data_IF_564649084472
#
_entry.id   IF_564649084472
#
_cell.length_a   1.000
_cell.length_b   1.000
_cell.length_c   1.000
_cell.angle_alpha   90.00
_cell.angle_beta   90.00
_cell.angle_gamma   90.00
#
_symmetry.space_group_name_H-M   'P 1'
#
loop_
_entity.id
_entity.type
_entity.pdbx_description
1 polymer ?
#
# COMPACT_ATOMS: atom_id res chain seq x y z
N UNK A 1 24.33 -11.40 1.57
CA UNK A 1 25.18 -10.14 1.51
C UNK A 1 23.92 -9.19 1.85
N UNK A 2 24.30 -8.00 2.11
CA UNK A 2 22.67 -7.22 2.64
C UNK A 2 22.61 -6.23 1.23
N UNK A 3 21.75 -6.78 0.54
CA UNK A 3 21.09 -5.91 -0.86
C UNK A 3 20.95 -4.56 -0.07
N UNK A 4 21.18 -3.46 -0.43
CA UNK A 4 21.19 -2.06 -0.49
C UNK A 4 20.00 -1.65 -1.14
N UNK A 5 18.50 -1.29 -0.86
CA UNK A 5 17.77 -1.09 -1.75
C UNK A 5 18.04 0.72 -2.77
N UNK A 6 18.24 0.50 -4.06
CA UNK A 6 18.22 1.38 -4.55
C UNK A 6 17.52 2.50 -4.35
N UNK A 7 17.97 3.68 -3.85
CA UNK A 7 16.98 4.64 -3.05
C UNK A 7 17.34 5.81 -4.34
N UNK A 8 16.34 6.32 -4.46
CA UNK A 8 16.56 7.54 -5.70
C UNK A 8 17.69 8.21 -5.07
N UNK A 9 18.48 9.05 -6.55
CA UNK A 9 20.21 9.38 -6.58
C UNK A 9 20.32 10.82 -5.85
N UNK A 10 18.89 11.38 -5.47
CA UNK A 10 18.73 12.65 -4.73
C UNK A 10 18.46 12.58 -3.05
N UNK A 11 18.55 11.83 -2.70
CA UNK A 11 18.10 11.84 -0.98
C UNK A 11 19.73 11.89 -0.65
N UNK A 12 19.84 13.68 0.41
CA UNK A 12 20.60 13.72 1.27
C UNK A 12 20.97 11.95 2.39
N UNK A 13 22.23 11.86 2.77
CA UNK A 13 22.04 10.65 4.08
C UNK A 13 21.79 11.22 5.32
N UNK A 14 20.46 10.70 5.45
CA UNK A 14 19.96 11.34 6.88
C UNK A 14 20.10 9.78 7.57
N UNK A 15 20.52 10.11 8.57
CA UNK A 15 21.70 9.09 9.58
C UNK A 15 20.67 7.62 9.50
N UNK A 16 20.91 6.92 8.79
CA UNK A 16 19.77 5.58 8.60
C UNK A 16 20.37 4.52 9.56
N UNK A 17 19.86 3.89 10.39
CA UNK A 17 20.04 2.43 10.03
C UNK A 17 18.62 1.76 9.12
N UNK A 18 19.19 1.68 7.71
CA UNK A 18 18.30 1.28 6.69
C UNK A 18 17.89 0.24 7.16
N UNK A 19 16.26 0.18 6.51
CA UNK A 19 15.43 -1.17 6.83
C UNK A 19 16.20 -2.37 6.46
N UNK A 20 16.06 -3.53 8.07
CA UNK A 20 16.54 -4.79 7.62
C UNK A 20 15.55 -5.17 6.28
N UNK A 21 16.32 -5.74 5.70
CA UNK A 21 15.89 -6.15 3.98
C UNK A 21 15.62 -7.43 4.31
N UNK A 22 13.97 -8.22 4.37
CA UNK A 22 14.90 -9.79 4.28
C UNK A 22 14.08 -10.78 3.28
N UNK A 23 14.86 -11.66 2.96
CA UNK A 23 14.03 -12.48 1.69
C UNK A 23 13.32 -13.51 2.96
N UNK A 24 11.81 -13.08 2.82
CA UNK A 24 11.06 -14.09 3.87
C UNK A 24 10.44 -15.18 2.61
N UNK A 25 11.61 -16.26 2.84
CA UNK A 25 10.97 -17.92 2.09
C UNK A 25 9.70 -18.47 2.72
N UNK A 26 9.36 -17.74 3.78
CA UNK A 26 7.84 -18.47 4.50
C UNK A 26 6.79 -17.72 4.11
N UNK A 27 6.55 -16.17 3.23
CA UNK A 27 5.64 -15.29 3.06
C UNK A 27 5.64 -15.56 1.83
N UNK A 28 6.60 -15.97 0.80
CA UNK A 28 6.61 -15.68 -0.85
C UNK A 28 7.39 -14.20 -1.34
N UNK A 29 7.35 -13.20 -0.66
CA UNK A 29 7.62 -11.66 -0.75
C UNK A 29 9.11 -11.82 0.32
N UNK A 30 10.27 -10.95 -0.77
CA UNK A 30 11.19 -10.25 -0.74
C UNK A 30 10.61 -8.64 -0.39
N UNK A 31 10.83 -8.09 1.67
CA UNK A 31 11.12 -7.03 1.51
C UNK A 31 11.30 -6.46 2.61
N UNK A 32 11.19 -5.14 2.79
CA UNK A 32 11.98 -4.71 3.85
C UNK A 32 10.74 -4.01 4.68
N UNK A 33 11.56 -4.68 6.09
CA UNK A 33 10.93 -4.11 7.51
C UNK A 33 11.84 -3.10 8.42
N UNK A 34 10.85 -2.82 9.15
CA UNK A 34 11.16 -1.46 10.53
C UNK A 34 10.39 -2.18 11.24
N UNK A 35 11.19 -2.97 12.49
CA UNK A 35 10.43 -2.86 13.59
C UNK A 35 10.46 -1.86 14.84
N UNK A 36 9.46 -1.09 15.40
CA UNK A 36 9.93 -0.45 16.64
C UNK A 36 10.98 -1.01 17.75
N UNK A 37 12.06 -0.42 18.36
CA UNK A 37 12.93 -1.35 19.64
C UNK A 37 12.22 -2.07 20.62
N UNK A 38 10.78 -1.28 20.87
CA UNK A 38 9.94 -1.83 21.99
C UNK A 38 8.57 -2.79 21.66
N UNK A 39 8.98 -3.26 20.53
CA UNK A 39 7.86 -3.95 20.01
C UNK A 39 8.87 -5.90 20.40
N UNK A 40 7.44 -6.57 20.62
CA UNK A 40 7.75 -7.86 21.02
C UNK A 40 6.61 -8.53 21.59
N UNK A 41 6.65 -9.70 21.81
CA UNK A 41 5.79 -10.68 21.99
C UNK A 41 4.96 -10.35 23.23
N UNK A 42 5.19 -9.79 24.18
CA UNK A 42 4.80 -9.03 25.13
C UNK A 42 3.82 -7.52 24.78
N UNK A 43 4.44 -6.82 23.85
CA UNK A 43 3.45 -5.70 23.20
C UNK A 43 3.77 -5.61 21.74
N UNK A 44 2.57 -5.84 21.15
CA UNK A 44 2.47 -5.92 19.64
C UNK A 44 2.31 -4.41 19.27
N UNK A 45 2.75 -4.22 18.29
CA UNK A 45 2.79 -3.07 17.77
C UNK A 45 2.01 -2.88 16.63
N UNK A 46 1.50 -1.72 16.09
CA UNK A 46 0.16 -1.33 15.09
C UNK A 46 1.32 -1.69 13.82
N UNK A 47 0.94 -2.15 12.26
CA UNK A 47 2.00 -1.98 11.02
C UNK A 47 1.05 -1.51 9.76
N UNK A 48 2.03 -0.33 9.12
CA UNK A 48 1.79 -0.17 7.93
C UNK A 48 2.07 -1.31 6.89
N UNK A 49 1.72 -1.48 6.19
CA UNK A 49 2.05 -2.37 5.10
C UNK A 49 2.07 -1.48 3.78
N UNK A 50 2.47 -1.25 2.85
CA UNK A 50 2.86 -0.58 2.07
C UNK A 50 3.05 -1.15 0.21
N UNK A 51 2.53 -0.96 -0.22
CA UNK A 51 2.76 -1.82 -2.08
C UNK A 51 3.18 -0.60 -2.76
N UNK A 52 4.01 -0.72 -3.19
CA UNK A 52 4.44 0.32 -4.42
C UNK A 52 3.89 0.13 -5.90
N UNK A 53 4.17 1.20 -7.02
CA UNK A 53 3.74 1.41 -8.08
C UNK A 53 4.93 0.36 -8.88
N UNK A 54 3.86 0.66 -10.36
CA UNK A 54 4.68 -0.51 -11.63
C UNK A 54 6.24 0.34 -11.54
N UNK A 55 7.34 -0.72 -11.51
CA UNK A 55 8.41 -0.72 -12.03
C UNK A 55 9.36 0.08 -10.53
N UNK A 56 8.39 -0.20 -9.32
CA UNK A 56 8.93 0.39 -7.92
C UNK A 56 9.80 -1.65 -7.57
N UNK A 57 10.43 -1.48 -6.10
CA UNK A 57 11.04 -2.45 -5.30
C UNK A 57 10.69 -2.53 -3.71
N UNK A 58 11.02 -3.08 -3.08
CA UNK A 58 10.60 -3.00 -1.81
C UNK A 58 11.20 -1.98 -1.16
N UNK A 59 12.34 -1.17 -1.96
CA UNK A 59 12.45 0.38 -0.99
C UNK A 59 11.64 1.22 -1.20
N UNK A 60 10.93 1.71 -2.52
CA UNK A 60 10.59 2.20 -3.42
C UNK A 60 9.45 2.96 -2.00
N UNK A 61 8.43 2.41 -1.57
CA UNK A 61 7.84 3.35 -0.33
C UNK A 61 8.79 3.71 1.12
N UNK A 62 9.59 3.64 0.92
CA UNK A 62 10.46 4.45 2.18
C UNK A 62 10.13 5.76 2.07
N UNK A 63 9.99 6.19 1.11
CA UNK A 63 9.78 8.10 0.75
C UNK A 63 8.18 8.14 1.81
N UNK A 64 7.64 7.37 1.85
CA UNK A 64 6.00 7.39 2.75
C UNK A 64 6.07 7.17 3.99
N UNK A 65 7.71 7.05 4.49
CA UNK A 65 7.75 6.34 6.26
C UNK A 65 7.68 7.63 7.64
N UNK A 66 7.71 8.88 6.37
CA UNK A 66 7.09 9.91 7.53
C UNK A 66 5.92 10.18 7.73
N UNK A 67 4.78 9.36 7.03
CA UNK A 67 3.51 9.76 7.26
C UNK A 67 2.95 8.74 8.24
N UNK A 68 4.20 7.57 8.65
CA UNK A 68 4.44 6.77 9.38
C UNK A 68 4.63 6.86 10.99
N UNK A 69 3.52 6.95 11.82
CA UNK A 69 3.68 7.20 13.60
C UNK A 69 4.87 6.59 14.06
N UNK A 70 5.76 7.18 15.15
CA UNK A 70 6.14 6.03 15.99
C UNK A 70 5.87 5.09 16.28
N UNK A 71 6.49 4.13 16.40
CA UNK A 71 5.79 2.84 17.44
C UNK A 71 5.02 2.09 16.94
N UNK A 72 4.58 2.35 15.15
CA UNK A 72 4.35 1.18 14.41
C UNK A 72 5.08 0.68 13.16
N UNK A 73 5.36 -0.69 13.21
CA UNK A 73 5.98 -1.44 11.81
C UNK A 73 5.79 -0.89 10.72
N UNK A 74 6.67 -0.92 9.77
CA UNK A 74 6.78 -0.57 8.72
C UNK A 74 7.40 -1.85 7.63
N UNK A 75 6.29 -2.40 6.69
CA UNK A 75 6.66 -3.44 6.10
C UNK A 75 6.65 -3.23 4.31
N UNK A 76 7.41 -3.39 3.53
CA UNK A 76 7.32 -2.78 2.50
C UNK A 76 7.96 -4.09 1.26
N UNK A 77 6.41 -4.83 0.87
CA UNK A 77 7.06 -5.76 -0.03
C UNK A 77 7.33 -6.04 -1.10
N UNK A 78 7.93 -6.46 -2.09
CA UNK A 78 8.48 -6.37 -3.64
C UNK A 78 7.00 -7.11 -4.21
N UNK A 79 6.93 -6.88 -5.23
CA UNK A 79 6.00 -6.96 -6.20
C UNK A 79 6.50 -8.26 -7.16
N UNK A 80 5.36 -9.42 -7.37
CA UNK A 80 6.23 -10.85 -7.78
C UNK A 80 6.31 -10.73 -9.27
N UNK A 81 5.82 -9.71 -9.74
CA UNK A 81 6.67 -9.78 -11.11
C UNK A 81 7.87 -9.29 -11.64
N UNK A 82 8.80 -9.69 -11.83
CA UNK A 82 10.00 -8.88 -12.49
C UNK A 82 9.89 -8.81 -13.73
N UNK A 83 10.19 -6.94 -14.21
CA UNK A 83 10.27 -6.52 -14.86
C UNK A 83 11.58 -6.21 -15.54
N UNK A 84 12.93 -7.44 -15.32
CA UNK A 84 13.99 -7.11 -16.00
C UNK A 84 14.92 -5.76 -15.23
N UNK A 85 14.83 -5.11 -16.36
CA UNK A 85 15.96 -3.91 -15.56
C UNK A 85 14.78 -2.41 -15.23
N UNK A 86 13.69 -2.59 -15.64
CA UNK A 86 12.44 -1.93 -15.36
C UNK A 86 12.24 -1.86 -13.65
N UNK A 87 12.46 -2.88 -13.34
CA UNK A 87 11.84 -3.36 -11.13
C UNK A 87 11.16 -4.15 -11.27
N UNK A 88 10.23 -4.14 -10.62
CA UNK A 88 8.99 -5.14 -10.34
C UNK A 88 7.14 -4.53 -10.48
N UNK A 89 6.31 -5.57 -10.68
CA UNK A 89 5.15 -5.81 -11.07
C UNK A 89 4.30 -6.14 -10.23
N UNK A 90 2.97 -5.92 -10.00
CA UNK A 90 1.84 -6.51 -8.76
C UNK A 90 0.97 -7.63 -10.25
N UNK A 91 0.97 -7.18 -11.71
CA UNK A 91 0.43 -7.43 -12.41
C UNK A 91 0.62 -6.99 -13.53
N UNK A 92 0.51 -7.87 -14.42
CA UNK A 92 0.58 -7.45 -16.34
C UNK A 92 -0.29 -6.40 -16.68
N UNK A 93 0.19 -5.27 -17.51
CA UNK A 93 -0.66 -4.46 -18.10
C UNK A 93 0.11 -3.94 -19.47
N UNK A 94 -0.42 -3.62 -20.40
CA UNK A 94 -0.40 -2.96 -21.34
C UNK A 94 -0.17 -1.08 -21.50
N UNK A 95 -0.94 -0.57 -20.86
CA UNK A 95 -1.46 0.79 -20.33
C UNK A 95 -1.85 0.95 -19.08
N UNK A 96 -2.10 2.10 -18.52
CA UNK A 96 -1.80 2.59 -17.10
C UNK A 96 -2.86 2.09 -16.65
N UNK A 97 -4.42 1.90 -17.77
CA UNK A 97 -5.33 2.04 -17.40
C UNK A 97 -6.23 0.53 -17.71
N UNK A 98 -5.52 -0.16 -18.67
CA UNK A 98 -6.10 -1.56 -19.12
C UNK A 98 -5.43 -2.54 -18.27
N UNK A 99 -5.92 -3.19 -17.52
CA UNK A 99 -5.35 -4.30 -16.79
C UNK A 99 -5.49 -5.57 -18.17
N UNK A 100 -4.22 -5.77 -18.60
CA UNK A 100 -4.02 -6.99 -19.66
C UNK A 100 -4.45 -8.93 -19.21
N UNK A 101 -3.85 -8.73 -18.16
CA UNK A 101 -3.73 -10.08 -17.61
C UNK A 101 -4.79 -9.93 -16.16
N UNK A 102 -6.26 -10.11 -16.42
CA UNK A 102 -6.48 -10.14 -14.75
C UNK A 102 -5.97 -11.39 -13.79
N UNK A 103 -6.06 -13.06 -14.39
CA UNK A 103 -5.56 -13.83 -13.47
C UNK A 103 -4.49 -13.51 -13.25
N UNK A 104 -3.35 -12.86 -13.72
CA UNK A 104 -2.21 -12.55 -13.00
C UNK A 104 -2.53 -11.16 -11.61
N UNK A 105 -3.28 -10.44 -11.39
CA UNK A 105 -4.03 -9.51 -10.02
C UNK A 105 -4.45 -10.58 -9.37
N UNK A 106 -5.49 -11.19 -9.93
CA UNK A 106 -6.27 -12.47 -8.60
C UNK A 106 -5.33 -13.33 -8.59
N UNK A 107 -3.99 -13.85 -8.79
CA UNK A 107 -2.72 -14.70 -8.04
C UNK A 107 -1.97 -13.56 -7.19
N UNK A 108 -2.05 -12.58 -7.55
CA UNK A 108 -1.19 -11.57 -6.84
C UNK A 108 -2.22 -11.04 -5.19
N UNK A 109 -3.16 -10.90 -5.74
CA UNK A 109 -4.18 -11.00 -4.30
C UNK A 109 -3.82 -11.84 -3.60
N UNK A 110 -4.35 -12.98 -3.82
CA UNK A 110 -4.19 -14.52 -2.95
C UNK A 110 -2.65 -14.54 -2.11
N UNK A 111 -1.75 -13.96 -2.74
CA UNK A 111 -0.21 -13.92 -2.06
C UNK A 111 -0.22 -13.17 -1.40
N UNK A 112 -0.78 -11.51 -1.68
CA UNK A 112 -0.47 -10.34 -0.67
C UNK A 112 -1.59 -11.15 0.30
N UNK A 113 -2.88 -11.51 0.38
CA UNK A 113 -3.80 -11.87 1.54
C UNK A 113 -2.83 -13.11 2.38
N UNK A 114 -2.40 -14.03 1.96
CA UNK A 114 -1.21 -14.99 2.64
C UNK A 114 -0.30 -14.37 3.73
N UNK A 115 0.65 -13.42 2.62
CA UNK A 115 1.40 -12.42 3.07
C UNK A 115 0.93 -11.56 4.28
N UNK A 116 -0.24 -10.92 4.51
CA UNK A 116 -0.72 -10.27 5.59
C UNK A 116 -1.19 -11.04 6.64
N UNK A 117 -1.66 -12.46 6.18
CA UNK A 117 -2.42 -13.19 7.33
C UNK A 117 -0.99 -13.95 8.51
N UNK A 118 0.13 -13.86 7.24
CA UNK A 118 1.20 -14.60 8.12
C UNK A 118 1.86 -13.41 9.03
N UNK A 119 1.76 -12.48 8.36
CA UNK A 119 3.00 -11.09 9.44
C UNK A 119 2.61 -11.52 11.40
N UNK A 120 1.49 -11.53 11.67
CA UNK A 120 1.77 -11.67 13.19
C UNK A 120 2.63 -13.16 13.57
N UNK A 121 2.95 -13.96 12.52
CA UNK A 121 3.44 -15.40 12.74
C UNK A 121 5.53 -15.25 12.63
N UNK A 122 6.03 -13.79 11.57
CA UNK A 122 6.65 -13.45 11.29
C UNK A 122 7.35 -12.27 12.12
N UNK A 123 6.38 -11.12 12.89
CA UNK A 123 6.75 -10.08 13.47
C UNK A 123 5.67 -9.81 14.63
N UNK A 124 6.54 -9.16 15.59
CA UNK A 124 5.72 -8.91 16.65
C UNK A 124 4.37 -7.62 16.54
N UNK A 125 3.68 -7.93 15.60
CA UNK A 125 2.52 -6.99 15.11
C UNK A 125 1.42 -7.19 15.25
N UNK A 126 0.67 -6.33 15.71
CA UNK A 126 -1.24 -6.71 15.75
C UNK A 126 -1.89 -6.52 14.49
N UNK A 127 -2.04 -7.41 14.30
CA UNK A 127 -2.94 -7.77 13.28
C UNK A 127 -4.61 -6.67 12.91
N UNK A 128 -4.92 -6.76 14.03
CA UNK A 128 -5.67 -5.55 14.43
C UNK A 128 -5.92 -4.33 14.17
N UNK A 129 -4.63 -4.42 14.08
CA UNK A 129 -3.80 -2.73 13.17
C UNK A 129 -2.98 -2.48 12.82
N UNK A 130 -3.65 -3.12 11.19
CA UNK A 130 -2.75 -2.93 9.99
C UNK A 130 -3.60 -2.11 9.07
N UNK A 131 -2.74 -1.26 8.35
CA UNK A 131 -3.24 -0.04 7.55
C UNK A 131 -2.28 -0.84 6.43
N UNK A 132 -2.75 -1.05 5.57
CA UNK A 132 -3.02 -0.68 3.78
C UNK A 132 -2.37 -0.09 3.10
N UNK A 133 -1.37 0.24 2.23
CA UNK A 133 -1.22 1.48 2.14
C UNK A 133 -0.54 1.49 0.55
N UNK A 134 -1.44 1.86 -0.47
CA UNK A 134 -0.63 1.65 -1.95
C UNK A 134 -0.47 2.87 -2.82
N UNK A 135 0.08 2.70 -3.50
CA UNK A 135 0.56 3.55 -4.53
C UNK A 135 0.59 3.19 -6.46
N UNK A 136 -0.28 3.90 -7.16
CA UNK A 136 -0.50 3.35 -8.50
C UNK A 136 -1.15 2.29 -8.00
N UNK A 137 -0.66 1.55 -8.87
CA UNK A 137 -0.32 -0.27 -9.34
C UNK A 137 -0.65 -0.77 -7.98
N UNK A 138 0.09 -0.85 -6.97
CA UNK A 138 -0.16 -0.85 -5.55
C UNK A 138 -1.19 -0.80 -4.79
N UNK A 139 -1.96 0.81 -5.00
CA UNK A 139 -3.14 0.83 -4.51
C UNK A 139 -4.38 0.24 -5.45
N UNK A 140 -3.88 -0.41 -6.54
CA UNK A 140 -5.19 -1.17 -7.37
C UNK A 140 -5.42 -2.35 -6.67
N UNK A 141 -3.95 -3.07 -6.57
CA UNK A 141 -4.22 -4.06 -5.56
C UNK A 141 -4.79 -4.28 -4.38
N UNK A 142 -4.33 -2.84 -3.50
CA UNK A 142 -5.13 -2.88 -2.05
C UNK A 142 -6.23 -2.74 -1.95
N UNK A 143 -6.62 -1.94 -3.59
CA UNK A 143 -8.20 -1.52 -3.40
C UNK A 143 -8.85 -3.39 -3.70
N UNK A 144 -8.56 -3.76 -4.74
CA UNK A 144 -9.06 -5.14 -5.17
C UNK A 144 -8.93 -5.84 -4.02
N UNK A 145 -7.66 -6.29 -3.04
CA UNK A 145 -7.93 -6.63 -1.97
C UNK A 145 -8.72 -6.26 -0.80
N UNK A 146 -9.30 -5.05 -0.48
CA UNK A 146 -10.37 -4.54 0.42
C UNK A 146 -11.34 -4.99 0.19
N UNK A 147 -11.75 -4.58 -1.75
CA UNK A 147 -13.37 -5.11 -1.96
C UNK A 147 -13.59 -7.05 -1.55
N UNK A 148 -12.27 -7.47 -1.66
CA UNK A 148 -12.43 -9.16 -1.36
C UNK A 148 -12.27 -9.64 0.18
N UNK A 149 -11.54 -8.87 1.05
CA UNK A 149 -11.39 -9.31 2.19
C UNK A 149 -11.19 -7.78 3.82
N UNK A 150 -12.51 -7.25 3.20
CA UNK A 150 -12.01 -5.88 4.30
C UNK A 150 -11.64 -6.11 5.87
N UNK A 151 -11.71 -7.08 6.56
CA UNK A 151 -11.55 -7.33 7.76
C UNK A 151 -9.93 -7.65 7.48
N UNK A 152 -9.45 -7.98 6.73
CA UNK A 152 -7.82 -7.99 6.99
C UNK A 152 -6.63 -6.89 7.44
N UNK A 153 -7.39 -5.62 7.66
CA UNK A 153 -7.50 -4.24 7.26
C UNK A 153 -7.91 -3.22 8.65
N UNK A 154 -7.30 -2.60 9.31
CA UNK A 154 -8.34 -1.32 10.17
C UNK A 154 -8.80 -0.67 9.43
N UNK A 155 -7.62 -0.24 7.99
CA UNK A 155 -7.93 1.38 7.33
C UNK A 155 -6.95 0.76 5.61
N UNK A 156 -7.84 1.52 4.78
CA UNK A 156 -6.93 1.71 3.50
C UNK A 156 -6.56 2.91 2.87
N UNK A 157 -5.11 3.07 2.19
CA UNK A 157 -4.88 4.27 1.71
C UNK A 157 -4.78 4.40 0.09
N UNK A 158 -5.40 4.82 -0.43
CA UNK A 158 -5.55 4.69 -1.74
C UNK A 158 -4.56 5.94 -2.38
N UNK A 159 -3.07 6.01 -3.23
CA UNK A 159 -2.37 7.17 -3.42
C UNK A 159 -2.22 7.11 -4.94
N UNK A 160 -2.75 8.00 -5.77
CA UNK A 160 -2.50 8.22 -7.35
C UNK A 160 -2.88 6.48 -7.67
N UNK A 161 -3.75 5.86 -7.21
CA UNK A 161 -4.59 4.97 -7.57
C UNK A 161 -5.00 4.38 -9.17
N UNK A 162 -5.24 3.22 -9.54
CA UNK A 162 -5.61 3.02 -11.07
C UNK A 162 -7.18 2.60 -10.76
N UNK A 163 -7.92 3.15 -9.56
CA UNK A 163 -9.16 2.69 -9.78
C UNK A 163 -9.59 1.12 -9.35
N UNK A 164 -10.79 0.81 -9.91
CA UNK A 164 -11.24 -0.61 -9.76
C UNK A 164 -10.85 -1.08 -10.81
N UNK A 165 -10.18 -2.54 -11.05
CA UNK A 165 -9.56 -3.37 -11.69
C UNK A 165 -9.60 -4.30 -11.99
N UNK A 166 -10.91 -5.05 -10.86
CA UNK A 166 -11.94 -6.35 -10.58
C UNK A 166 -13.08 -5.76 -10.52
N UNK A 167 -13.62 -4.68 -11.43
CA UNK A 167 -15.26 -4.32 -10.82
C UNK A 167 -16.11 -5.67 -10.76
N UNK A 168 -15.95 -6.75 -10.98
CA UNK A 168 -17.24 -7.47 -10.82
C UNK A 168 -17.02 -7.95 -9.41
N UNK A 169 -15.94 -7.62 -8.92
CA UNK A 169 -16.05 -7.82 -6.87
C UNK A 169 -16.72 -7.06 -5.92
N UNK A 170 -16.96 -5.65 -6.73
CA UNK A 170 -17.86 -4.67 -5.90
C UNK A 170 -19.17 -4.66 -6.08
N UNK A 171 -19.98 -5.77 -6.53
CA UNK A 171 -21.21 -5.85 -6.20
C UNK A 171 -21.18 -7.16 -5.47
N UNK A 172 -20.00 -7.88 -4.85
CA UNK A 172 -20.39 -8.73 -4.42
C UNK A 172 -20.14 -8.49 -2.62
N UNK A 173 -19.41 -6.84 -2.44
CA UNK A 173 -19.49 -6.72 -1.31
C UNK A 173 -20.65 -5.74 -0.77
N UNK A 174 -20.97 -6.81 0.40
CA UNK A 174 -22.54 -5.81 1.22
C UNK A 174 -22.16 -5.20 1.50
N UNK A 175 -21.19 -4.82 2.40
CA UNK A 175 -21.10 -3.37 3.18
C UNK A 175 -19.45 -3.34 3.58
N UNK A 176 -18.84 -1.86 3.47
CA UNK A 176 -17.49 -1.70 4.03
C UNK A 176 -17.69 -0.39 5.23
N UNK A 177 -19.11 -0.85 5.85
CA UNK A 177 -19.22 0.10 7.05
C UNK A 177 -18.24 0.80 8.36
N UNK A 178 -18.37 1.54 8.43
CA UNK A 178 -16.92 2.07 9.17
C UNK A 178 -15.67 1.43 8.69
N UNK A 179 -15.46 1.22 8.01
CA UNK A 179 -14.20 0.92 7.21
C UNK A 179 -13.45 2.19 7.07
N UNK A 180 -12.31 3.11 7.68
CA UNK A 180 -11.49 4.23 7.10
C UNK A 180 -10.80 4.08 5.91
N UNK A 181 -10.93 4.99 5.14
CA UNK A 181 -10.07 4.60 3.94
C UNK A 181 -9.80 6.10 3.19
N UNK A 182 -8.44 6.31 2.78
CA UNK A 182 -7.93 7.42 2.90
C UNK A 182 -7.70 7.88 1.27
N UNK A 183 -7.91 8.34 0.41
CA UNK A 183 -7.74 8.56 -1.13
C UNK A 183 -7.03 9.76 -1.58
N UNK A 184 -5.79 9.80 -1.84
CA UNK A 184 -5.22 10.88 -2.51
C UNK A 184 -4.60 10.98 -3.87
N UNK A 185 -5.18 12.30 -4.88
CA UNK A 185 -4.62 12.30 -6.00
C UNK A 185 -4.00 13.20 -6.37
N UNK A 186 -3.40 13.34 -7.88
CA UNK A 186 -3.04 14.35 -8.26
C UNK A 186 -4.07 14.96 -9.31
N UNK A 187 -4.11 16.12 -8.55
CA UNK A 187 -5.28 16.94 -10.09
C UNK A 187 -4.46 17.34 -11.44
N UNK A 188 -3.09 16.81 -11.83
CA UNK A 188 -2.40 17.03 -12.87
C UNK A 188 -1.75 15.72 -13.40
N UNK A 189 -1.93 14.93 -12.84
CA UNK A 189 -2.27 13.70 -13.31
C UNK A 189 -2.20 12.88 -14.34
N UNK A 190 -1.53 12.79 -14.86
CA UNK A 190 -1.31 12.63 -16.85
C UNK A 190 -1.01 10.47 -16.80
N UNK A 191 -0.90 9.94 -15.63
CA UNK A 191 -0.84 8.51 -15.61
C UNK A 191 -1.73 7.59 -15.35
N UNK A 192 -2.86 8.25 -14.32
CA UNK A 192 -3.90 8.26 -14.00
C UNK A 192 -4.93 9.26 -13.94
N UNK A 193 -5.88 8.99 -14.44
CA UNK A 193 -7.11 10.32 -14.68
C UNK A 193 -7.29 10.47 -13.16
N UNK A 194 -7.45 11.79 -13.07
CA UNK A 194 -8.40 12.00 -11.29
C UNK A 194 -9.95 11.45 -11.25
N UNK A 195 -10.71 11.42 -12.51
CA UNK A 195 -11.56 10.64 -12.41
C UNK A 195 -11.84 9.14 -11.86
N UNK A 196 -10.40 8.42 -11.86
CA UNK A 196 -10.46 7.26 -11.05
C UNK A 196 -10.68 7.23 -9.53
N UNK A 197 -9.62 7.84 -9.00
CA UNK A 197 -9.87 8.72 -7.47
C UNK A 197 -11.32 9.06 -6.74
N UNK A 198 -11.92 9.95 -7.83
CA UNK A 198 -13.60 10.38 -7.77
C UNK A 198 -14.39 9.30 -7.53
N UNK A 199 -14.23 8.23 -8.82
CA UNK A 199 -15.10 6.93 -8.57
C UNK A 199 -14.89 5.80 -7.85
N UNK A 200 -13.47 6.05 -7.18
CA UNK A 200 -13.27 5.64 -6.01
C UNK A 200 -14.40 5.67 -4.89
N UNK A 201 -13.71 7.17 -4.59
CA UNK A 201 -14.30 7.98 -3.70
C UNK A 201 -15.92 7.34 -3.26
N UNK A 202 -16.58 7.93 -4.47
CA UNK A 202 -18.02 7.61 -4.55
C UNK A 202 -18.45 6.30 -4.03
N UNK A 203 -17.99 4.93 -4.79
CA UNK A 203 -17.91 3.79 -4.79
C UNK A 203 -18.04 3.33 -2.92
N UNK A 204 -16.45 3.58 -2.49
CA UNK A 204 -16.65 3.27 -1.35
C UNK A 204 -17.61 4.03 0.39
N UNK A 205 -17.97 4.88 -0.26
CA UNK A 205 -18.83 6.26 0.39
C UNK A 205 -20.19 5.41 0.25
N UNK A 206 -20.29 4.65 -1.20
CA UNK A 206 -21.61 4.05 -1.60
C UNK A 206 -21.61 2.74 -0.71
N UNK A 207 -20.62 1.95 -0.22
CA UNK A 207 -20.78 1.01 0.38
C UNK A 207 -20.74 1.21 2.42
N UNK A 208 -21.06 2.46 2.65
CA UNK A 208 -20.73 3.13 3.73
C UNK A 208 -19.25 3.20 4.31
N UNK A 209 -18.10 3.57 3.71
CA UNK A 209 -16.98 3.37 4.32
C UNK A 209 -16.72 4.72 5.29
N UNK A 210 -15.79 5.05 5.50
CA UNK A 210 -15.40 6.48 6.42
C UNK A 210 -14.43 6.74 5.17
N UNK A 211 -14.54 8.30 4.58
CA UNK A 211 -13.98 8.23 3.17
C UNK A 211 -12.78 9.55 3.37
N UNK A 212 -11.90 9.67 3.67
CA UNK A 212 -11.28 10.93 3.91
C UNK A 212 -10.42 11.46 1.82
N UNK A 213 -11.24 12.38 1.41
CA UNK A 213 -10.74 12.49 0.20
C UNK A 213 -10.00 13.58 -0.44
N UNK A 214 -8.67 13.56 -0.85
CA UNK A 214 -7.75 14.62 -1.27
C UNK A 214 -6.96 15.07 -2.35
N UNK A 215 -7.47 16.16 -3.10
CA UNK A 215 -7.37 16.55 -4.42
C UNK A 215 -5.91 17.43 -3.84
N UNK A 216 -4.55 16.76 -4.95
CA UNK A 216 -3.37 17.88 -4.56
C UNK A 216 -2.98 18.15 -6.17
N UNK A 217 -2.57 19.63 -6.19
CA UNK A 217 -1.80 19.95 -7.23
C UNK A 217 -0.74 19.69 -8.30
N UNK A 218 -0.59 18.51 -8.41
CA UNK A 218 0.95 17.56 -9.11
C UNK A 218 0.26 16.62 -9.98
N UNK A 219 1.54 16.11 -10.25
CA UNK A 219 1.17 14.98 -11.27
C UNK A 219 1.18 13.78 -10.66
N UNK A 220 1.55 12.54 -11.09
CA UNK A 220 1.76 11.27 -10.66
C UNK A 220 2.58 11.09 -9.41
N UNK A 221 2.28 11.59 -8.21
CA UNK A 221 3.10 11.96 -6.95
C UNK A 221 2.05 12.78 -5.87
N UNK A 222 3.09 12.00 -5.22
CA UNK A 222 2.20 12.85 -3.52
C UNK A 222 2.71 14.35 -3.48
N UNK A 223 1.56 15.50 -2.84
CA UNK A 223 2.03 16.14 -2.41
C UNK A 223 2.28 16.23 -0.98
N UNK A 224 3.32 17.55 -0.72
CA UNK A 224 4.13 17.51 0.78
C UNK A 224 2.71 17.79 1.88
N UNK A 225 1.67 18.37 1.25
CA UNK A 225 0.68 18.51 1.86
C UNK A 225 -0.37 17.02 2.27
N UNK A 226 -0.69 16.06 1.24
CA UNK A 226 -1.09 14.79 1.24
C UNK A 226 -0.52 13.92 2.06
N UNK A 227 0.80 13.37 2.14
CA UNK A 227 1.85 12.83 2.79
C UNK A 227 1.63 13.41 4.43
N UNK A 228 1.44 14.86 4.58
CA UNK A 228 1.07 15.26 6.46
C UNK A 228 -0.77 14.85 6.64
N UNK A 229 -2.00 14.88 5.12
CA UNK A 229 -2.90 14.44 5.88
C UNK A 229 -2.97 12.66 5.42
N UNK A 230 -2.26 12.17 5.20
CA UNK A 230 -1.71 10.17 5.38
C UNK A 230 -1.49 10.63 7.01
N UNK A 231 -0.66 11.07 7.30
CA UNK A 231 -0.13 10.59 8.76
C UNK A 231 -1.08 11.05 9.73
N UNK A 232 -2.01 12.71 9.50
CA UNK A 232 -3.08 12.61 10.64
C UNK A 232 -3.97 11.49 10.45
N UNK A 233 -4.20 10.82 9.23
CA UNK A 233 -5.32 9.53 8.96
C UNK A 233 -4.70 8.79 9.73
N UNK A 234 -3.61 8.20 9.65
CA UNK A 234 -2.92 7.12 10.08
C UNK A 234 -3.01 6.84 11.64
N UNK A 235 -2.51 8.06 12.26
CA UNK A 235 -2.28 8.33 13.43
C UNK A 235 -3.89 8.21 14.02
N UNK A 236 -5.10 8.68 13.18
CA UNK A 236 -6.35 8.48 13.73
C UNK A 236 -6.87 6.81 13.44
N UNK A 237 -6.32 6.06 12.75
CA UNK A 237 -6.82 4.52 12.52
C UNK A 237 -6.07 3.68 13.77
N UNK A 238 -4.82 4.12 13.56
CA UNK A 238 -3.82 3.17 14.49
C UNK A 238 -4.03 3.39 15.81
N UNK A 239 -4.60 5.21 16.46
CA UNK A 239 -5.08 5.68 17.56
C UNK A 239 -4.15 5.20 18.75
#
# INVERSE_FOLDING_TARGET
MSHTPNLPKNMEPVDWAGPDCHEAVSSGFVHCVRIPPDAGDDNLVPVAVMLHGWGGDEGSMWIFRQAIPPGTAIITPRAPLDLEDDGYAWFYRDNPLHLTDPESLVETIEKVDDFLTQLPQLYPVDPARLVLIGFSQGAAVSNSLVMARPELVAGVALLSGMGFQLPELIPQVMSLAGLPVFIAHGTRDEIVPLSAAQEACETYQQLGAEVTYGEYNVGHKMHTQGIKDLRAWVEEVLG
#
